data_IF_532181474357
#
_entry.id   IF_532181474357
#
_cell.length_a   1.000
_cell.length_b   1.000
_cell.length_c   1.000
_cell.angle_alpha   90.00
_cell.angle_beta   90.00
_cell.angle_gamma   90.00
#
_symmetry.space_group_name_H-M   'P 1'
#
loop_
_entity.id
_entity.type
_entity.pdbx_description
1 polymer ?
#
# COMPACT_ATOMS: atom_id res chain seq x y z
N UNK A 1 -2.23 -21.57 -6.26
CA UNK A 1 -2.10 -23.49 -5.84
C UNK A 1 -0.93 -23.30 -5.63
N UNK A 2 0.51 -22.80 -6.05
CA UNK A 2 1.49 -22.97 -5.72
C UNK A 2 2.49 -23.62 -4.24
N UNK A 3 1.66 -23.44 -2.78
CA UNK A 3 2.25 -23.57 -1.43
C UNK A 3 1.37 -25.06 -1.24
N UNK A 4 0.33 -25.74 -2.13
CA UNK A 4 0.07 -26.89 -1.87
C UNK A 4 0.61 -27.93 -2.46
N UNK A 5 1.47 -27.38 -3.34
CA UNK A 5 2.77 -28.61 -4.21
C UNK A 5 4.19 -28.40 -3.65
N UNK A 6 4.47 -27.52 -2.97
CA UNK A 6 6.26 -27.43 -2.52
C UNK A 6 7.00 -27.28 -3.66
N UNK A 7 6.69 -26.53 -4.79
CA UNK A 7 7.55 -25.73 -5.71
C UNK A 7 7.87 -24.67 -5.15
N UNK A 8 9.71 -24.47 -4.96
CA UNK A 8 10.21 -23.41 -4.63
C UNK A 8 9.31 -21.95 -5.99
N UNK A 9 8.69 -21.22 -5.02
CA UNK A 9 7.74 -20.35 -5.67
C UNK A 9 8.74 -19.13 -5.59
N UNK A 10 9.79 -19.19 -5.00
CA UNK A 10 10.82 -18.00 -5.45
C UNK A 10 12.48 -18.19 -4.64
N UNK A 11 13.63 -18.23 -5.57
CA UNK A 11 14.93 -18.69 -4.71
C UNK A 11 15.15 -17.28 -4.84
N UNK A 12 15.86 -17.04 -3.08
CA UNK A 12 16.25 -15.48 -2.74
C UNK A 12 17.60 -15.77 -3.64
N UNK A 13 17.84 -15.47 -4.28
CA UNK A 13 18.73 -14.58 -5.47
C UNK A 13 20.11 -14.05 -3.91
N UNK A 14 19.17 -13.50 -3.67
CA UNK A 14 20.36 -12.49 -2.71
C UNK A 14 19.98 -12.87 -1.03
N UNK A 15 21.18 -12.91 -0.63
CA UNK A 15 21.03 -12.73 1.07
C UNK A 15 21.01 -11.11 1.20
N UNK A 16 19.35 -10.38 2.02
CA UNK A 16 18.99 -9.17 2.05
C UNK A 16 19.98 -9.28 3.76
N UNK A 17 20.76 -8.17 4.30
CA UNK A 17 20.90 -7.90 5.40
C UNK A 17 20.55 -6.43 5.99
N UNK A 18 20.15 -6.45 6.92
CA UNK A 18 19.31 -5.06 7.48
C UNK A 18 20.33 -4.55 8.12
N UNK A 19 20.57 -3.22 7.81
CA UNK A 19 21.31 -2.55 8.07
C UNK A 19 21.04 -1.18 9.02
N UNK A 20 21.06 -1.43 10.52
CA UNK A 20 20.64 -0.44 11.37
C UNK A 20 20.84 1.14 10.86
N UNK A 21 19.78 1.97 11.23
CA UNK A 21 19.67 3.88 11.17
C UNK A 21 19.31 3.81 12.35
N UNK A 22 19.56 4.93 13.22
CA UNK A 22 19.30 5.46 14.42
C UNK A 22 20.19 6.26 14.69
N UNK A 23 19.34 6.72 15.38
CA UNK A 23 20.41 8.35 15.98
C UNK A 23 21.28 8.16 17.26
N UNK A 24 22.33 9.03 17.21
CA UNK A 24 22.97 8.63 18.61
C UNK A 24 21.93 8.43 19.93
N UNK A 25 22.42 7.18 20.67
CA UNK A 25 21.95 6.46 22.06
C UNK A 25 20.36 6.83 21.68
N UNK A 26 20.07 6.72 20.91
CA UNK A 26 18.25 5.75 20.39
C UNK A 26 18.28 4.60 19.41
N UNK A 27 19.03 3.28 19.65
CA UNK A 27 19.50 2.09 19.06
C UNK A 27 18.20 1.34 19.07
N UNK A 28 17.76 0.63 18.79
CA UNK A 28 16.25 -0.15 19.10
C UNK A 28 16.49 -0.77 19.72
N UNK A 29 16.23 -1.12 20.87
CA UNK A 29 15.89 -2.65 21.89
C UNK A 29 15.36 -3.08 21.89
N UNK A 30 15.23 -4.27 21.49
CA UNK A 30 14.20 -5.82 21.33
C UNK A 30 14.07 -6.46 23.08
N UNK A 31 12.97 -6.66 23.83
CA UNK A 31 13.15 -7.42 25.02
C UNK A 31 11.96 -8.21 25.18
N UNK A 32 12.01 -9.05 26.17
CA UNK A 32 10.82 -9.93 26.53
C UNK A 32 9.98 -8.55 27.38
N UNK A 33 8.76 -8.97 27.79
CA UNK A 33 7.80 -8.46 28.64
C UNK A 33 8.61 -9.06 30.18
N UNK A 34 9.35 -7.99 30.99
CA UNK A 34 9.64 -8.54 32.59
C UNK A 34 10.92 -8.54 32.06
N UNK A 35 11.61 -7.83 31.20
CA UNK A 35 13.32 -8.20 31.11
C UNK A 35 14.03 -6.88 30.81
N UNK A 36 13.26 -5.77 30.81
CA UNK A 36 13.55 -4.25 30.50
C UNK A 36 14.85 -4.08 30.85
N UNK A 37 15.07 -4.02 31.75
CA UNK A 37 16.45 -3.56 32.43
C UNK A 37 17.23 -4.43 32.03
N UNK A 38 17.61 -5.64 31.96
CA UNK A 38 18.38 -6.24 31.58
C UNK A 38 18.93 -6.55 30.08
N UNK A 39 17.80 -5.90 29.10
CA UNK A 39 17.58 -5.79 27.62
C UNK A 39 18.25 -4.41 27.36
N UNK A 40 18.35 -3.47 28.71
CA UNK A 40 18.84 -2.29 28.65
C UNK A 40 20.48 -2.60 28.44
N UNK A 41 20.86 -3.44 29.38
CA UNK A 41 22.28 -3.31 30.26
C UNK A 41 22.80 -4.68 28.99
N UNK A 42 22.24 -5.11 28.10
CA UNK A 42 23.13 -6.06 27.00
C UNK A 42 22.97 -5.00 25.87
N UNK A 43 22.34 -4.04 25.46
CA UNK A 43 22.29 -3.47 24.60
C UNK A 43 23.14 -2.49 24.33
N UNK A 44 23.40 -1.43 25.93
CA UNK A 44 25.28 -0.97 26.00
C UNK A 44 25.83 -1.42 25.91
N UNK A 45 26.22 -2.70 25.95
CA UNK A 45 27.40 -3.53 25.57
C UNK A 45 27.63 -3.93 23.75
N UNK A 46 26.50 -3.87 23.56
CA UNK A 46 26.45 -4.29 22.11
C UNK A 46 26.40 -3.37 20.72
N UNK A 47 27.21 -3.32 19.89
CA UNK A 47 27.59 -2.38 18.53
C UNK A 47 26.33 -2.99 17.72
N UNK A 48 25.89 -2.07 17.32
CA UNK A 48 25.06 -2.01 16.06
C UNK A 48 25.59 -2.09 14.71
N UNK A 49 25.22 -2.28 13.55
CA UNK A 49 25.86 -2.82 12.10
C UNK A 49 26.66 -1.18 12.09
N UNK A 50 25.59 -0.07 11.96
CA UNK A 50 26.18 1.58 11.99
C UNK A 50 27.60 2.07 12.80
N UNK A 51 27.16 1.51 14.25
CA UNK A 51 28.46 1.99 15.03
C UNK A 51 29.69 0.85 14.85
N UNK A 52 29.02 -0.39 14.15
CA UNK A 52 30.47 -1.13 13.88
C UNK A 52 31.17 -0.42 12.41
N UNK A 53 30.19 -0.16 11.85
CA UNK A 53 30.31 0.62 10.45
C UNK A 53 31.57 1.70 10.47
N UNK A 54 31.44 2.50 11.95
CA UNK A 54 32.19 3.50 12.00
C UNK A 54 33.67 2.92 12.47
N UNK A 55 33.78 2.03 13.48
CA UNK A 55 34.73 1.65 13.82
C UNK A 55 35.89 0.72 12.47
N UNK A 56 35.24 -0.01 11.97
CA UNK A 56 35.54 -0.72 10.69
C UNK A 56 36.39 0.59 9.67
N UNK A 57 35.57 1.92 9.78
CA UNK A 57 36.38 2.57 8.59
C UNK A 57 37.65 3.31 9.72
N UNK A 58 37.90 3.05 10.84
CA UNK A 58 38.37 3.64 11.68
C UNK A 58 39.73 2.50 11.25
N UNK A 59 39.62 2.11 11.38
CA UNK A 59 40.76 0.09 11.30
C UNK A 59 40.88 -0.12 10.74
N UNK A 60 39.89 0.06 9.03
CA UNK A 60 40.64 -1.00 7.63
C UNK A 60 40.17 0.37 6.88
N UNK A 61 41.44 1.08 6.02
CA UNK A 61 41.17 2.17 4.89
C UNK A 61 40.30 1.32 3.86
N UNK A 62 40.26 0.14 3.54
CA UNK A 62 40.01 -0.22 2.19
C UNK A 62 38.39 -0.58 2.38
N UNK A 63 37.66 -0.21 3.03
CA UNK A 63 36.31 0.45 3.76
C UNK A 63 35.84 1.80 3.75
N UNK A 64 36.96 2.74 3.55
CA UNK A 64 36.57 4.19 3.20
C UNK A 64 35.85 4.18 2.08
N UNK A 65 36.18 3.83 0.70
CA UNK A 65 35.44 3.72 -0.48
C UNK A 65 34.57 3.20 -0.73
N UNK A 66 33.58 2.49 0.28
CA UNK A 66 32.53 1.20 0.58
C UNK A 66 31.30 2.38 1.21
N UNK A 67 30.03 2.50 0.18
CA UNK A 67 29.01 2.96 1.03
C UNK A 67 28.56 1.78 2.13
N UNK A 68 28.28 2.65 3.29
CA UNK A 68 26.92 1.50 3.82
C UNK A 68 26.29 0.30 3.62
N UNK A 69 25.35 1.37 2.66
CA UNK A 69 24.73 0.32 1.98
C UNK A 69 25.72 -0.80 1.28
N UNK A 70 26.94 -0.58 0.65
CA UNK A 70 27.40 -2.25 0.10
C UNK A 70 28.35 -2.75 1.10
N UNK A 71 28.45 -2.63 1.95
CA UNK A 71 29.08 -2.70 3.22
C UNK A 71 29.34 -4.47 3.71
N UNK A 72 28.03 -5.35 2.99
CA UNK A 72 27.74 -6.38 2.85
C UNK A 72 28.35 -6.85 2.05
N UNK A 73 28.49 -6.65 0.98
CA UNK A 73 29.03 -6.95 -0.39
C UNK A 73 30.46 -7.81 0.10
N UNK A 74 31.47 -6.86 0.73
CA UNK A 74 32.67 -6.80 1.13
C UNK A 74 32.90 -7.61 2.42
N UNK A 75 32.02 -7.40 3.45
CA UNK A 75 32.09 -7.58 4.83
C UNK A 75 30.92 -8.44 5.15
N UNK A 76 31.50 -8.91 6.54
CA UNK A 76 30.48 -10.36 6.88
C UNK A 76 30.29 -9.44 8.31
N UNK A 77 29.10 -9.07 8.74
CA UNK A 77 28.78 -8.87 10.36
C UNK A 77 28.45 -10.24 11.44
N UNK A 78 29.75 -10.28 12.30
CA UNK A 78 29.84 -11.17 13.07
C UNK A 78 29.03 -10.86 14.47
N UNK A 79 27.68 -11.38 14.42
CA UNK A 79 26.79 -11.13 15.81
C UNK A 79 27.26 -11.33 17.11
N UNK A 80 28.35 -12.23 17.39
CA UNK A 80 28.99 -12.85 18.38
C UNK A 80 29.71 -11.72 18.95
N UNK A 81 30.55 -11.25 18.38
CA UNK A 81 31.79 -10.01 18.57
C UNK A 81 30.99 -8.92 17.97
N UNK A 82 29.99 -8.36 17.48
CA UNK A 82 28.99 -7.18 16.71
C UNK A 82 30.39 -6.58 15.90
N UNK A 83 30.99 -7.08 15.07
CA UNK A 83 32.04 -6.30 14.20
C UNK A 83 32.03 -6.87 13.18
N UNK A 84 32.16 -5.99 12.08
CA UNK A 84 32.52 -6.22 10.69
C UNK A 84 33.79 -6.96 10.70
N UNK A 85 33.90 -8.32 9.69
CA UNK A 85 35.06 -8.85 9.20
C UNK A 85 34.86 -8.71 8.00
N UNK A 86 36.17 -8.78 7.04
CA UNK A 86 36.73 -9.13 5.35
C UNK A 86 35.82 -10.53 5.07
N UNK A 87 35.18 -10.42 3.89
CA UNK A 87 34.20 -11.72 3.30
C UNK A 87 35.43 -12.35 2.76
N UNK A 88 35.01 -13.38 2.65
CA UNK A 88 35.68 -14.31 1.46
C UNK A 88 34.82 -14.98 0.45
N UNK A 89 33.82 -14.84 0.28
CA UNK A 89 32.96 -15.18 -1.08
C UNK A 89 31.51 -14.76 -0.93
N UNK A 90 31.20 -14.78 -2.19
CA UNK A 90 29.86 -15.15 -2.04
C UNK A 90 28.80 -13.53 -2.01
N UNK A 91 29.89 -12.12 -2.21
CA UNK A 91 29.60 -10.81 -2.12
C UNK A 91 28.51 -10.72 -3.03
N UNK A 92 28.42 -10.80 -4.43
CA UNK A 92 27.93 -10.53 -5.53
C UNK A 92 26.19 -10.72 -5.30
N UNK A 93 26.08 -11.73 -4.38
CA UNK A 93 24.73 -11.81 -3.76
C UNK A 93 24.38 -11.46 -2.74
N UNK A 94 24.72 -10.58 -2.28
CA UNK A 94 24.24 -9.37 -1.07
C UNK A 94 23.77 -8.37 -1.11
N UNK A 95 22.59 -8.00 -0.53
CA UNK A 95 22.53 -6.49 -0.60
C UNK A 95 22.10 -6.23 0.97
N UNK A 96 22.67 -4.94 1.36
CA UNK A 96 22.63 -4.30 2.45
C UNK A 96 21.19 -3.56 2.74
N UNK A 97 20.80 -3.33 2.93
CA UNK A 97 19.06 -2.50 3.10
C UNK A 97 19.40 -2.18 4.61
N UNK A 98 19.10 -0.51 4.33
CA UNK A 98 18.62 0.16 5.23
C UNK A 98 17.12 0.42 5.18
N UNK A 99 16.47 0.04 6.62
CA UNK A 99 14.92 0.18 7.05
C UNK A 99 14.27 1.73 6.42
N UNK A 100 13.13 1.42 5.49
CA UNK A 100 12.41 2.81 5.12
C UNK A 100 12.00 3.62 6.61
N UNK A 101 12.74 5.12 6.66
CA UNK A 101 12.78 5.75 7.92
C UNK A 101 11.38 6.75 7.42
N UNK A 102 10.77 7.02 8.23
CA UNK A 102 9.63 7.98 7.97
C UNK A 102 9.88 9.07 8.06
N UNK A 103 10.07 10.48 6.99
CA UNK A 103 9.84 11.66 7.25
C UNK A 103 9.40 12.46 8.50
N UNK A 104 8.38 11.75 8.91
CA UNK A 104 8.33 12.08 10.40
C UNK A 104 9.25 12.47 11.38
N UNK A 105 10.23 11.32 11.47
CA UNK A 105 11.39 11.13 12.15
C UNK A 105 12.44 11.81 11.49
N UNK A 106 12.20 12.98 11.41
CA UNK A 106 13.17 14.14 10.63
C UNK A 106 14.28 13.93 10.52
N UNK A 107 15.16 13.80 11.74
CA UNK A 107 16.59 13.73 11.61
C UNK A 107 17.39 12.58 11.53
N UNK A 108 16.44 11.44 11.67
CA UNK A 108 17.04 10.13 11.29
C UNK A 108 16.50 9.64 10.04
N UNK A 109 15.49 10.38 9.24
CA UNK A 109 15.42 10.36 7.80
C UNK A 109 16.56 11.16 7.12
N UNK A 110 16.86 12.06 7.67
CA UNK A 110 18.10 12.86 6.93
C UNK A 110 19.58 12.20 7.36
N UNK A 111 19.78 11.29 8.66
CA UNK A 111 20.72 10.78 8.40
C UNK A 111 20.60 9.49 7.84
N UNK A 112 19.55 8.42 7.11
CA UNK A 112 19.52 7.46 6.49
C UNK A 112 19.75 8.39 4.69
N UNK A 113 19.67 9.26 4.60
CA UNK A 113 20.30 9.51 3.30
C UNK A 113 21.21 10.47 3.34
N UNK A 114 22.07 10.68 4.05
CA UNK A 114 23.35 10.95 4.07
C UNK A 114 24.01 9.72 4.19
N UNK A 115 23.82 8.64 5.12
CA UNK A 115 24.27 6.76 4.80
C UNK A 115 24.21 6.76 3.48
N UNK A 116 23.20 6.84 2.58
CA UNK A 116 23.08 6.48 1.37
C UNK A 116 24.12 6.73 0.17
N UNK A 117 25.24 8.29 0.75
CA UNK A 117 25.67 8.92 0.24
C UNK A 117 27.11 9.13 0.16
N UNK A 118 27.24 9.09 1.36
CA UNK A 118 28.90 9.35 2.44
C UNK A 118 29.44 7.75 2.36
N UNK A 119 30.30 7.69 2.02
CA UNK A 119 31.58 6.47 2.89
C UNK A 119 32.31 7.12 3.45
N UNK A 120 32.76 5.90 4.06
CA UNK A 120 33.91 6.07 5.01
C UNK A 120 33.90 6.85 6.14
N UNK A 121 32.59 7.46 6.65
CA UNK A 121 32.37 7.86 8.30
C UNK A 121 32.89 7.09 9.23
N UNK A 122 33.20 8.00 10.05
CA UNK A 122 34.09 7.27 11.45
C UNK A 122 33.34 7.71 12.54
N UNK A 123 32.24 8.15 12.34
CA UNK A 123 31.08 8.70 13.97
C UNK A 123 29.96 9.53 12.91
N UNK A 124 29.10 9.53 14.15
CA UNK A 124 28.20 10.47 13.65
C UNK A 124 28.47 12.10 13.55
N UNK A 125 29.37 12.50 13.85
CA UNK A 125 30.08 13.98 13.91
C UNK A 125 30.34 14.07 12.30
N UNK A 126 31.38 12.94 12.36
CA UNK A 126 32.17 12.65 10.84
C UNK A 126 30.87 12.68 9.79
N UNK A 127 29.53 11.93 9.81
CA UNK A 127 28.49 12.20 8.84
C UNK A 127 27.88 13.36 9.31
N UNK A 128 27.85 13.94 10.06
CA UNK A 128 27.21 15.73 10.36
C UNK A 128 28.34 16.53 9.53
N UNK A 129 29.82 16.25 9.50
CA UNK A 129 30.61 17.20 8.99
C UNK A 129 31.12 17.54 7.06
N UNK A 130 30.55 18.65 6.38
CA UNK A 130 30.33 18.87 5.14
C UNK A 130 31.38 19.44 5.05
N UNK A 131 32.28 19.60 3.82
CA UNK A 131 33.83 20.02 3.69
C UNK A 131 34.35 21.07 4.62
N UNK A 132 34.41 20.12 5.86
CA UNK A 132 35.37 20.44 6.94
C UNK A 132 34.51 21.19 8.00
N UNK A 133 32.93 21.69 7.68
CA UNK A 133 32.39 22.50 8.60
C UNK A 133 31.59 21.27 9.21
N UNK A 134 30.98 21.48 10.64
CA UNK A 134 30.35 20.70 11.12
C UNK A 134 28.96 21.46 11.66
N UNK A 135 27.85 20.53 10.72
CA UNK A 135 26.07 21.17 10.66
C UNK A 135 26.07 20.47 12.26
N UNK A 136 25.01 21.38 12.76
CA UNK A 136 23.97 21.43 13.90
C UNK A 136 23.21 19.84 13.73
N UNK A 137 22.34 19.54 12.93
CA UNK A 137 21.58 18.75 12.26
C UNK A 137 21.88 17.94 10.95
N UNK A 138 21.77 16.78 10.97
CA UNK A 138 21.43 15.80 9.76
C UNK A 138 20.74 16.54 8.57
N UNK A 139 19.55 17.35 8.94
CA UNK A 139 18.94 18.11 8.01
C UNK A 139 19.74 18.62 6.93
N UNK A 140 20.81 20.00 8.12
CA UNK A 140 21.54 20.78 7.72
C UNK A 140 22.89 20.27 7.03
N UNK A 141 23.43 19.32 7.11
CA UNK A 141 24.52 18.43 6.70
C UNK A 141 23.76 17.94 4.92
N UNK A 142 22.45 17.26 5.49
CA UNK A 142 21.85 17.06 3.91
C UNK A 142 21.62 18.36 2.46
N UNK A 143 21.62 19.89 3.16
CA UNK A 143 21.18 21.13 2.49
C UNK A 143 22.60 21.09 2.09
N UNK A 144 23.61 20.82 2.83
CA UNK A 144 25.19 21.53 2.53
C UNK A 144 25.80 20.73 1.72
N UNK A 145 25.74 19.34 1.63
CA UNK A 145 25.76 18.20 1.04
C UNK A 145 25.25 18.25 -0.25
N UNK A 146 24.03 19.49 -0.78
CA UNK A 146 23.39 19.58 -2.43
C UNK A 146 22.48 18.17 -1.91
N UNK A 147 22.17 17.31 -1.31
CA UNK A 147 20.62 16.56 -0.86
C UNK A 147 19.13 17.58 -1.57
N UNK A 148 19.27 18.28 -0.78
CA UNK A 148 18.55 19.25 -0.18
C UNK A 148 18.44 20.53 -1.44
N UNK A 149 18.51 20.58 -2.46
CA UNK A 149 17.88 21.71 -3.21
C UNK A 149 17.02 21.36 -4.52
N UNK A 150 15.91 21.69 -4.62
CA UNK A 150 14.95 22.11 -5.76
C UNK A 150 13.33 21.15 -4.99
N UNK A 151 12.83 21.95 -5.53
CA UNK A 151 11.62 21.43 -5.27
C UNK A 151 11.04 20.31 -6.17
N UNK A 152 11.81 19.96 -7.06
CA UNK A 152 11.75 19.39 -7.91
C UNK A 152 11.69 17.98 -7.50
N UNK A 153 12.41 17.34 -6.23
CA UNK A 153 11.75 15.63 -6.05
C UNK A 153 10.26 15.39 -5.51
N UNK A 154 9.94 16.65 -5.29
CA UNK A 154 8.57 16.63 -5.01
C UNK A 154 7.32 16.93 -6.40
N UNK A 155 8.09 17.80 -6.99
CA UNK A 155 6.80 17.61 -8.46
C UNK A 155 7.40 16.64 -9.34
N UNK A 156 8.63 15.62 -8.69
CA UNK A 156 8.57 14.26 -9.59
C UNK A 156 7.71 13.46 -9.14
N UNK A 157 7.72 13.39 -7.67
CA UNK A 157 6.61 12.49 -6.72
C UNK A 157 5.07 12.77 -7.16
N UNK A 158 4.51 13.91 -7.23
CA UNK A 158 3.46 14.30 -7.73
C UNK A 158 3.22 13.89 -9.38
N UNK A 159 3.83 14.45 -10.41
CA UNK A 159 3.67 13.93 -11.86
C UNK A 159 3.73 12.02 -11.92
N UNK A 160 4.82 11.85 -11.19
CA UNK A 160 4.82 10.16 -11.48
C UNK A 160 3.82 9.81 -10.87
N UNK A 161 3.26 10.22 -9.43
CA UNK A 161 1.71 9.43 -9.16
C UNK A 161 0.48 9.87 -9.82
N UNK A 162 0.89 11.56 -10.44
CA UNK A 162 -0.58 11.76 -11.55
C UNK A 162 -0.69 10.47 -12.72
N UNK A 163 0.20 9.62 -12.95
CA UNK A 163 -0.03 8.30 -14.10
C UNK A 163 -0.71 7.45 -13.48
N UNK A 164 -1.14 7.19 -11.69
CA UNK A 164 -1.72 5.76 -12.08
C UNK A 164 -2.20 6.34 -10.52
N UNK A 165 -2.48 7.59 -9.71
CA UNK A 165 -3.32 7.91 -8.58
C UNK A 165 -4.68 8.56 -9.02
N UNK A 166 -5.52 8.46 -8.29
CA UNK A 166 -6.98 9.34 -8.22
C UNK A 166 -6.56 10.57 -7.96
N UNK A 167 -7.12 11.82 -8.75
CA UNK A 167 -6.68 12.98 -8.17
C UNK A 167 -7.17 13.06 -6.20
N UNK A 168 -8.23 12.54 -6.10
CA UNK A 168 -8.09 12.82 -4.51
C UNK A 168 -7.15 12.34 -3.84
N UNK A 169 -6.46 10.95 -4.13
CA UNK A 169 -5.21 10.25 -4.29
C UNK A 169 -3.91 11.17 -4.29
N UNK A 170 -3.93 12.11 -5.18
CA UNK A 170 -3.18 13.46 -5.49
C UNK A 170 -2.85 14.31 -4.57
N UNK A 171 -4.15 15.17 -4.05
CA UNK A 171 -4.64 15.57 -3.17
C UNK A 171 -4.16 15.23 -1.65
N UNK A 172 -4.00 14.15 -1.19
CA UNK A 172 -3.80 13.52 0.11
C UNK A 172 -2.07 13.66 -0.12
N UNK A 173 -1.48 13.35 -1.29
CA UNK A 173 0.09 13.22 -1.15
C UNK A 173 0.47 14.50 -1.25
N UNK A 174 -0.09 15.60 -1.77
CA UNK A 174 -0.10 17.16 -2.04
C UNK A 174 0.04 17.59 -0.54
N UNK A 175 -0.87 17.36 0.20
CA UNK A 175 -1.65 17.38 1.81
C UNK A 175 0.01 16.88 2.46
N UNK A 176 0.22 15.46 2.41
CA UNK A 176 0.98 14.74 3.07
C UNK A 176 2.68 15.84 2.68
N UNK A 177 3.00 16.59 1.15
CA UNK A 177 4.06 16.83 1.13
C UNK A 177 4.33 18.39 1.92
N UNK A 178 3.10 18.98 1.83
CA UNK A 178 2.69 20.57 2.50
C UNK A 178 3.42 20.13 4.37
N UNK A 179 2.48 19.52 4.63
CA UNK A 179 2.62 18.34 6.29
C UNK A 179 4.33 18.26 6.36
N UNK A 180 4.99 17.57 5.64
CA UNK A 180 6.17 17.31 6.24
C UNK A 180 7.13 17.01 5.21
N UNK A 181 7.12 17.50 3.83
CA UNK A 181 7.74 17.81 2.71
C UNK A 181 8.59 19.66 3.26
N UNK A 182 9.91 19.66 3.30
CA UNK A 182 10.34 21.05 3.37
C UNK A 182 10.75 21.69 1.90
N UNK A 183 8.93 21.66 1.60
CA UNK A 183 8.98 22.41 -0.27
C UNK A 183 8.82 24.41 0.27
N UNK A 184 9.97 24.94 -0.90
CA UNK A 184 10.51 26.01 -0.40
C UNK A 184 9.37 27.23 -1.11
N UNK A 185 8.55 26.52 -2.18
CA UNK A 185 7.22 27.40 -2.94
C UNK A 185 6.07 26.18 -3.34
N UNK A 186 5.16 26.22 -1.87
CA UNK A 186 3.88 25.70 -1.99
C UNK A 186 3.01 26.08 -3.00
N UNK A 187 2.80 27.57 -3.14
CA UNK A 187 2.27 27.89 -3.99
C UNK A 187 2.61 27.76 -5.91
N UNK A 188 3.77 26.95 -6.27
CA UNK A 188 4.31 26.97 -7.40
C UNK A 188 3.99 25.32 -7.42
N UNK A 189 4.48 24.49 -6.41
CA UNK A 189 3.84 23.08 -6.04
C UNK A 189 2.39 23.10 -6.95
N UNK A 190 1.51 23.82 -6.08
CA UNK A 190 0.08 24.21 -6.39
C UNK A 190 -0.57 24.20 -7.74
N UNK A 191 0.52 25.48 -8.54
CA UNK A 191 -0.06 26.02 -9.47
C UNK A 191 0.55 25.01 -10.40
N UNK A 192 1.77 24.19 -10.79
CA UNK A 192 2.56 23.48 -11.29
C UNK A 192 1.13 21.71 -11.44
N UNK A 193 0.65 21.83 -10.20
CA UNK A 193 -0.09 20.45 -10.56
C UNK A 193 -1.91 20.59 -10.47
N UNK A 194 -2.32 21.73 -10.36
CA UNK A 194 -3.03 22.18 -10.11
C UNK A 194 -4.32 20.84 -11.11
N UNK A 195 -3.68 21.38 -12.09
CA UNK A 195 -4.60 20.73 -13.87
C UNK A 195 -4.99 19.00 -12.90
N UNK A 196 -3.99 18.57 -12.59
CA UNK A 196 -4.44 16.91 -11.83
C UNK A 196 -4.48 16.29 -10.78
N UNK A 197 -4.32 17.66 -9.55
CA UNK A 197 -5.34 17.87 -8.31
C UNK A 197 -6.41 18.09 -8.21
N UNK A 198 -7.12 18.82 -9.94
CA UNK A 198 -8.56 19.03 -9.58
C UNK A 198 -9.45 18.84 -10.68
N UNK A 199 -9.05 17.66 -11.14
CA UNK A 199 -9.17 17.19 -12.38
C UNK A 199 -10.44 16.33 -12.31
N UNK A 200 -10.67 15.62 -11.60
CA UNK A 200 -12.48 15.32 -10.68
C UNK A 200 -13.23 16.56 -10.47
N UNK A 201 -12.66 17.34 -9.98
CA UNK A 201 -13.77 19.02 -9.94
C UNK A 201 -13.91 19.14 -11.56
N UNK A 202 -12.90 19.69 -11.74
CA UNK A 202 -13.25 20.16 -12.93
C UNK A 202 -14.28 19.51 -14.31
N UNK A 203 -14.28 18.58 -14.26
CA UNK A 203 -14.96 17.58 -15.09
C UNK A 203 -16.19 17.65 -14.41
N UNK A 204 -16.34 17.86 -13.14
CA UNK A 204 -17.84 17.45 -12.78
C UNK A 204 -18.71 18.59 -12.66
N UNK A 205 -17.74 20.50 -12.37
CA UNK A 205 -18.34 22.02 -12.08
C UNK A 205 -17.88 22.24 -13.68
N UNK A 206 -16.74 23.33 -13.50
CA UNK A 206 -15.78 23.97 -14.81
C UNK A 206 -14.65 23.75 -14.14
N UNK A 207 -13.92 24.45 -15.52
CA UNK A 207 -12.38 24.74 -15.32
C UNK A 207 -12.32 26.03 -14.10
N UNK A 208 -13.32 26.96 -14.22
CA UNK A 208 -12.83 28.02 -13.28
C UNK A 208 -13.59 27.95 -11.52
N UNK A 209 -14.21 26.81 -11.53
CA UNK A 209 -14.72 25.89 -10.19
C UNK A 209 -14.09 25.60 -9.59
N UNK A 210 -13.28 24.23 -10.15
CA UNK A 210 -12.90 22.85 -10.05
C UNK A 210 -11.82 23.04 -8.88
N UNK A 211 -10.81 24.01 -9.42
CA UNK A 211 -9.82 24.29 -8.53
C UNK A 211 -9.98 24.65 -7.24
N UNK A 212 -10.89 25.55 -6.89
CA UNK A 212 -11.89 25.75 -5.76
C UNK A 212 -12.66 24.82 -4.92
N UNK A 213 -12.76 23.67 -5.35
CA UNK A 213 -13.42 22.61 -4.63
C UNK A 213 -11.78 21.56 -3.84
N UNK A 214 -10.78 21.85 -5.15
CA UNK A 214 -9.93 21.20 -5.07
C UNK A 214 -8.96 21.49 -3.33
N UNK A 215 -8.78 22.81 -3.67
CA UNK A 215 -8.54 23.50 -2.57
C UNK A 215 -9.03 23.47 -1.13
N UNK A 216 -10.69 23.15 -0.91
CA UNK A 216 -11.44 22.66 -0.17
C UNK A 216 -11.32 21.78 0.30
N UNK A 217 -10.81 20.96 -0.64
CA UNK A 217 -10.71 19.26 0.11
C UNK A 217 -9.43 18.86 0.49
N UNK A 218 -8.38 20.22 0.01
CA UNK A 218 -6.92 19.75 0.61
C UNK A 218 -6.85 20.48 1.88
N UNK A 219 -7.89 21.87 2.40
CA UNK A 219 -8.20 22.30 3.56
C UNK A 219 -8.23 21.26 4.68
N UNK A 220 -9.32 20.40 4.81
CA UNK A 220 -9.62 19.51 5.56
C UNK A 220 -8.85 18.49 5.60
N UNK A 221 -7.67 17.80 4.68
CA UNK A 221 -6.43 16.97 4.39
C UNK A 221 -5.98 17.59 5.73
N UNK A 222 -5.34 19.15 5.35
CA UNK A 222 -4.06 19.60 5.70
C UNK A 222 -4.37 20.16 7.55
N UNK A 223 -5.86 19.78 7.93
CA UNK A 223 -6.01 19.90 9.27
C UNK A 223 -5.19 18.70 10.13
N UNK A 224 -5.56 17.90 9.55
CA UNK A 224 -4.84 16.80 9.85
C UNK A 224 -3.09 16.48 10.54
N UNK A 225 -2.48 18.19 9.62
CA UNK A 225 -0.75 18.58 9.66
C UNK A 225 -0.99 19.90 10.71
N UNK A 226 -2.19 20.17 11.28
CA UNK A 226 -2.17 21.23 11.80
C UNK A 226 -1.75 22.49 10.85
N UNK A 227 -1.95 22.51 9.50
CA UNK A 227 -1.94 23.44 8.76
C UNK A 227 -2.77 23.79 7.78
N UNK A 228 -2.92 25.01 6.82
CA UNK A 228 -3.81 25.62 6.55
C UNK A 228 -3.93 26.52 5.22
N UNK A 229 -4.91 26.47 4.10
CA UNK A 229 -4.24 27.12 2.86
C UNK A 229 -3.31 28.46 3.39
N UNK A 230 -4.23 29.51 4.18
CA UNK A 230 -3.76 30.22 4.36
C UNK A 230 -2.17 30.52 5.10
N UNK A 231 -1.73 29.24 5.90
CA UNK A 231 -0.20 29.29 6.37
C UNK A 231 0.34 28.99 5.25
N UNK A 232 0.39 28.36 4.46
CA UNK A 232 0.82 27.50 2.88
C UNK A 232 0.69 28.84 2.00
N UNK A 233 0.25 29.72 2.05
CA UNK A 233 0.11 31.04 1.24
C UNK A 233 -0.63 30.98 -0.27
N UNK A 234 -1.87 29.77 0.14
CA UNK A 234 -2.25 28.99 -0.99
C UNK A 234 -3.73 29.76 -1.11
N UNK A 235 -4.44 30.10 -2.14
CA UNK A 235 -6.00 30.77 -2.33
C UNK A 235 -6.85 30.11 -0.90
N UNK A 236 -7.39 31.18 -0.35
CA UNK A 236 -8.27 30.60 0.53
C UNK A 236 -10.02 30.50 -0.09
N UNK A 237 -10.14 29.78 0.15
CA UNK A 237 -12.05 29.24 -0.36
C UNK A 237 -12.92 29.57 0.76
N UNK A 238 -13.71 30.49 0.07
CA UNK A 238 -15.25 30.41 0.89
C UNK A 238 -16.50 30.34 0.42
N UNK A 239 -16.17 28.49 0.55
CA UNK A 239 -17.61 27.70 0.40
C UNK A 239 -18.51 27.79 1.19
N UNK A 240 -19.64 27.92 0.82
CA UNK A 240 -20.74 27.43 2.04
C UNK A 240 -20.67 25.93 2.44
N UNK A 241 -20.56 25.72 3.30
CA UNK A 241 -20.51 24.31 4.02
C UNK A 241 -21.76 23.38 3.80
N UNK A 242 -22.58 24.07 2.94
CA UNK A 242 -23.75 22.96 1.94
C UNK A 242 -22.88 22.06 0.50
N UNK A 243 -21.97 23.04 0.20
CA UNK A 243 -21.09 22.94 -0.79
C UNK A 243 -19.55 21.62 -0.54
N UNK A 244 -19.39 21.52 0.69
CA UNK A 244 -18.53 20.50 1.10
C UNK A 244 -19.62 19.58 1.48
N UNK A 245 -20.84 19.68 1.89
CA UNK A 245 -22.22 18.23 2.32
C UNK A 245 -22.48 18.39 0.95
N UNK A 246 -21.95 18.84 -0.30
CA UNK A 246 -22.28 18.19 -1.36
C UNK A 246 -21.24 18.07 -2.97
N UNK A 247 -20.36 17.38 -2.66
CA UNK A 247 -19.72 16.49 -3.29
C UNK A 247 -20.48 15.02 -3.61
N UNK A 248 -21.63 15.31 -3.05
CA UNK A 248 -22.97 14.31 -3.28
C UNK A 248 -22.85 14.30 -4.79
N UNK A 249 -22.80 12.53 -5.28
CA UNK A 249 -23.21 12.10 -6.15
C UNK A 249 -24.08 12.25 -6.94
N UNK A 250 -23.13 12.87 -7.94
CA UNK A 250 -24.47 13.53 -9.67
C UNK A 250 -24.62 12.49 -10.00
N UNK A 251 -26.12 12.10 -9.37
CA UNK A 251 -27.37 10.82 -9.94
C UNK A 251 -27.32 10.49 -11.08
N UNK A 252 -27.06 11.72 -12.30
CA UNK A 252 -27.36 11.90 -13.54
C UNK A 252 -26.31 11.33 -13.94
N UNK A 253 -24.97 11.80 -13.53
CA UNK A 253 -23.66 11.15 -14.91
C UNK A 253 -23.60 10.03 -14.14
N UNK A 254 -23.74 9.37 -12.62
CA UNK A 254 -23.35 8.05 -12.60
C UNK A 254 -24.56 7.08 -13.06
N UNK A 255 -25.75 7.56 -13.20
CA UNK A 255 -26.50 6.89 -13.88
C UNK A 255 -25.82 6.96 -15.65
N UNK A 256 -25.91 7.70 -15.90
CA UNK A 256 -24.90 7.66 -17.53
C UNK A 256 -23.56 6.54 -17.65
N UNK A 257 -22.94 6.90 -16.52
CA UNK A 257 -21.79 5.48 -16.37
C UNK A 257 -22.17 4.31 -15.87
N UNK A 258 -23.25 4.26 -14.99
CA UNK A 258 -24.21 3.16 -14.88
C UNK A 258 -24.24 2.36 -16.20
N UNK A 259 -25.03 3.08 -17.02
CA UNK A 259 -25.99 2.79 -18.32
C UNK A 259 -24.85 2.55 -19.28
N UNK A 260 -23.58 3.41 -19.44
CA UNK A 260 -22.60 2.81 -20.45
C UNK A 260 -21.90 1.15 -19.91
N UNK A 261 -21.54 1.38 -18.72
CA UNK A 261 -20.96 0.30 -18.41
C UNK A 261 -21.44 -1.00 -18.27
N UNK A 262 -22.98 -1.06 -18.01
CA UNK A 262 -23.57 -2.34 -18.30
C UNK A 262 -24.58 -2.46 -19.87
N UNK A 263 -23.66 -2.05 -20.52
CA UNK A 263 -23.81 -2.35 -21.40
C UNK A 263 -22.47 -2.94 -22.36
N UNK A 264 -21.42 -2.75 -21.82
CA UNK A 264 -20.00 -2.90 -22.09
C UNK A 264 -20.04 -4.69 -21.25
N UNK A 265 -20.50 -4.70 -20.70
CA UNK A 265 -20.88 -6.05 -19.82
C UNK A 265 -21.22 -7.39 -20.80
N UNK A 266 -20.08 -8.55 -20.79
CA UNK A 266 -20.39 -9.97 -21.16
C UNK A 266 -21.48 -10.44 -20.57
N UNK A 267 -21.65 -11.66 -20.68
CA UNK A 267 -22.73 -11.97 -20.55
C UNK A 267 -22.53 -13.06 -19.08
N UNK A 268 -21.55 -13.26 -19.23
CA UNK A 268 -21.00 -13.69 -17.58
C UNK A 268 -20.91 -12.76 -16.34
N UNK A 269 -20.43 -11.42 -16.70
CA UNK A 269 -20.65 -10.11 -16.18
C UNK A 269 -21.57 -9.97 -15.72
N UNK A 270 -22.51 -9.30 -16.86
CA UNK A 270 -23.84 -9.18 -16.89
C UNK A 270 -24.78 -10.17 -15.48
N UNK A 271 -24.91 -11.36 -15.98
CA UNK A 271 -25.60 -12.21 -15.11
C UNK A 271 -24.90 -11.97 -13.53
N UNK A 272 -23.77 -11.90 -12.90
CA UNK A 272 -23.64 -11.13 -12.01
C UNK A 272 -23.74 -10.29 -10.99
N UNK A 273 -24.35 -9.32 -12.08
CA UNK A 273 -24.47 -7.71 -11.55
C UNK A 273 -26.16 -7.86 -11.54
N UNK A 274 -26.71 -8.53 -12.55
CA UNK A 274 -28.39 -8.55 -12.05
C UNK A 274 -28.39 -9.22 -10.88
N UNK A 275 -27.97 -10.86 -10.24
CA UNK A 275 -27.79 -11.37 -9.83
C UNK A 275 -27.93 -10.58 -8.24
N UNK A 276 -26.38 -9.50 -8.27
CA UNK A 276 -26.32 -8.79 -6.92
C UNK A 276 -27.18 -7.43 -6.88
N UNK A 277 -27.72 -7.08 -8.05
CA UNK A 277 -28.65 -5.69 -7.97
C UNK A 277 -29.85 -6.35 -7.47
N UNK A 278 -29.90 -7.66 -7.98
CA UNK A 278 -31.82 -8.14 -7.54
C UNK A 278 -31.71 -8.24 -5.65
N UNK A 279 -30.42 -8.81 -5.47
CA UNK A 279 -30.11 -9.04 -4.07
C UNK A 279 -29.61 -8.25 -3.01
N UNK A 280 -29.85 -6.73 -3.60
CA UNK A 280 -29.86 -5.27 -2.69
C UNK A 280 -31.18 -4.63 -3.17
N UNK A 281 -32.13 -4.81 -3.88
CA UNK A 281 -33.19 -4.29 -4.27
C UNK A 281 -34.24 -4.81 -4.20
N UNK A 282 -34.63 -6.25 -4.11
CA UNK A 282 -35.85 -7.02 -4.04
C UNK A 282 -35.59 -7.96 -2.76
N UNK A 283 -34.34 -7.88 -2.39
CA UNK A 283 -34.13 -8.34 -0.95
C UNK A 283 -35.54 -9.27 -0.07
N UNK A 284 -35.88 -10.55 -0.44
CA UNK A 284 -36.86 -11.32 -0.27
C UNK A 284 -35.59 -12.08 0.96
N UNK A 285 -36.76 -13.04 1.87
CA UNK A 285 -36.27 -13.01 2.74
C UNK A 285 -35.21 -14.63 3.01
N UNK A 286 -35.29 -15.48 1.57
CA UNK A 286 -34.63 -16.30 1.32
C UNK A 286 -33.39 -15.91 0.24
N UNK A 287 -32.98 -14.94 -0.18
CA UNK A 287 -32.16 -13.92 -1.34
C UNK A 287 -31.03 -13.77 -0.21
N UNK A 288 -30.07 -15.04 -0.65
CA UNK A 288 -28.79 -14.89 -0.35
C UNK A 288 -27.94 -13.90 -0.30
N UNK A 289 -27.18 -13.57 1.55
CA UNK A 289 -26.60 -12.33 1.53
C UNK A 289 -25.18 -11.98 1.23
N UNK A 290 -24.08 -13.18 1.14
CA UNK A 290 -22.70 -13.46 0.99
C UNK A 290 -22.46 -14.09 -0.43
N UNK A 291 -22.15 -13.02 -1.47
CA UNK A 291 -21.50 -13.82 -2.63
C UNK A 291 -19.62 -13.73 -2.66
N UNK A 292 -19.30 -14.53 -3.13
CA UNK A 292 -17.65 -14.69 -4.02
C UNK A 292 -17.87 -14.82 -5.26
N UNK A 293 -17.18 -13.86 -5.59
CA UNK A 293 -16.83 -13.50 -7.54
C UNK A 293 -15.51 -14.21 -7.45
N UNK A 294 -15.67 -15.90 -7.87
CA UNK A 294 -14.14 -16.20 -8.47
C UNK A 294 -13.71 -15.49 -10.03
N UNK A 295 -12.40 -15.37 -10.15
CA UNK A 295 -12.98 -14.85 -11.47
C UNK A 295 -11.24 -15.05 -11.16
N UNK A 296 -10.45 -16.02 -12.55
CA UNK A 296 -8.75 -15.44 -13.03
C UNK A 296 -8.30 -14.02 -13.15
N UNK A 297 -7.41 -13.83 -13.39
CA UNK A 297 -6.45 -12.63 -12.85
C UNK A 297 -6.93 -12.13 -14.85
N UNK A 298 -7.48 -11.10 -15.48
CA UNK A 298 -8.09 -10.96 -16.72
C UNK A 298 -9.36 -10.67 -16.90
N UNK A 299 -10.15 -11.25 -16.05
CA UNK A 299 -11.40 -11.87 -16.24
C UNK A 299 -12.64 -10.61 -16.20
N UNK A 300 -12.06 -9.17 -15.49
CA UNK A 300 -12.91 -8.23 -15.49
C UNK A 300 -13.70 -7.66 -14.29
N UNK A 301 -13.14 -8.73 -13.23
CA UNK A 301 -13.85 -8.49 -12.16
C UNK A 301 -13.60 -6.84 -11.33
N UNK A 302 -12.87 -6.36 -11.50
CA UNK A 302 -12.80 -4.80 -11.20
C UNK A 302 -13.62 -4.12 -12.07
N UNK A 303 -13.95 -4.44 -12.88
CA UNK A 303 -15.08 -3.74 -14.00
C UNK A 303 -16.65 -4.42 -13.54
N UNK A 304 -16.54 -5.05 -13.00
CA UNK A 304 -17.92 -5.75 -12.58
C UNK A 304 -18.20 -5.10 -11.29
N UNK A 305 -17.58 -4.78 -10.09
CA UNK A 305 -17.24 -4.04 -9.04
C UNK A 305 -17.29 -2.63 -9.17
N UNK A 306 -17.16 -2.07 -10.54
CA UNK A 306 -17.18 -0.42 -10.78
C UNK A 306 -19.03 -0.16 -11.20
N UNK A 307 -18.86 -1.17 -12.06
CA UNK A 307 -20.88 -1.29 -12.69
C UNK A 307 -21.58 -1.07 -11.71
N UNK A 308 -21.14 -1.99 -10.21
CA UNK A 308 -22.03 -2.44 -9.14
C UNK A 308 -21.95 -0.75 -8.52
N UNK A 309 -21.13 -0.37 -8.21
CA UNK A 309 -20.73 0.83 -7.98
C UNK A 309 -21.58 2.18 -8.40
N UNK A 310 -21.80 2.25 -9.73
CA UNK A 310 -22.09 3.11 -10.33
C UNK A 310 -24.16 2.94 -10.22
N UNK A 311 -24.32 1.66 -9.92
CA UNK A 311 -25.60 0.96 -10.12
C UNK A 311 -26.13 1.24 -8.73
N UNK A 312 -25.92 1.46 -7.79
CA UNK A 312 -26.15 1.71 -6.30
C UNK A 312 -25.44 2.34 -5.44
N UNK A 313 -25.94 3.84 -5.56
CA UNK A 313 -26.07 5.12 -5.08
C UNK A 313 -25.17 5.09 -3.62
N UNK A 314 -25.53 3.79 -2.64
CA UNK A 314 -24.78 3.40 -1.20
C UNK A 314 -24.13 2.09 -1.05
N UNK A 315 -23.15 1.89 -1.98
CA UNK A 315 -21.81 1.14 -1.97
C UNK A 315 -20.78 1.29 -1.05
N UNK A 316 -19.71 0.77 -0.45
CA UNK A 316 -18.71 1.10 0.06
C UNK A 316 -17.66 0.25 0.16
N UNK A 317 -16.90 0.60 -0.42
CA UNK A 317 -15.25 -0.27 -0.48
C UNK A 317 -14.35 -0.13 0.70
N UNK A 318 -14.82 -1.57 1.49
CA UNK A 318 -13.32 -1.58 2.53
C UNK A 318 -12.21 -1.45 2.41
N UNK A 319 -11.63 -0.35 2.75
CA UNK A 319 -10.19 -0.81 3.07
C UNK A 319 -10.28 -0.67 4.80
N UNK A 320 -10.06 -1.63 5.41
CA UNK A 320 -10.03 -1.25 6.96
C UNK A 320 -8.49 -0.22 7.34
N UNK A 321 -8.69 0.21 8.34
CA UNK A 321 -9.49 0.24 9.70
C UNK A 321 -9.19 1.08 10.38
N UNK A 322 -10.59 1.92 11.31
CA UNK A 322 -10.58 2.51 12.42
C UNK A 322 -12.25 3.25 12.87
N UNK A 323 -12.83 2.03 13.24
CA UNK A 323 -14.29 2.73 13.22
C UNK A 323 -14.93 2.82 14.93
N UNK A 324 -14.80 3.93 15.02
CA UNK A 324 -15.76 3.69 16.76
C UNK A 324 -17.04 3.85 16.60
N UNK A 325 -17.94 3.16 17.57
CA UNK A 325 -19.51 3.48 17.40
C UNK A 325 -20.03 5.12 17.98
N UNK A 326 -20.43 5.50 17.17
CA UNK A 326 -21.11 7.28 16.80
C UNK A 326 -20.01 7.99 15.97
N UNK A 327 -19.63 7.50 14.98
CA UNK A 327 -18.67 8.42 14.18
C UNK A 327 -19.63 8.59 12.81
N UNK A 328 -19.54 9.17 11.71
CA UNK A 328 -20.08 9.77 10.68
C UNK A 328 -19.81 8.62 9.81
N UNK A 329 -18.74 7.88 10.04
CA UNK A 329 -18.57 6.81 8.89
C UNK A 329 -19.36 5.20 9.42
N UNK A 330 -20.08 5.16 11.08
CA UNK A 330 -20.99 4.13 11.39
C UNK A 330 -22.16 4.49 10.83
N UNK A 331 -22.56 5.48 10.76
CA UNK A 331 -23.63 5.84 10.14
C UNK A 331 -23.66 5.86 8.02
N UNK A 332 -22.76 5.86 7.82
CA UNK A 332 -22.47 5.56 6.26
C UNK A 332 -22.43 3.75 6.38
N UNK A 333 -21.93 3.15 7.05
CA UNK A 333 -22.15 1.63 7.04
C UNK A 333 -23.51 1.30 7.54
N UNK A 334 -24.30 1.77 8.12
CA UNK A 334 -25.66 1.73 8.30
C UNK A 334 -26.45 1.96 7.36
N UNK A 335 -26.00 2.84 6.30
CA UNK A 335 -26.91 2.81 4.62
C UNK A 335 -26.57 2.09 3.98
N UNK A 336 -24.99 2.05 3.96
CA UNK A 336 -24.51 0.99 2.80
C UNK A 336 -25.78 -0.47 2.81
N UNK A 337 -25.81 -0.91 1.61
CA UNK A 337 -26.72 -1.87 1.39
C UNK A 337 -25.73 -3.32 0.58
N UNK A 338 -24.69 -2.39 -0.44
CA UNK A 338 -23.65 -3.87 -0.70
C UNK A 338 -22.46 -3.04 -0.50
N UNK A 339 -21.66 -4.26 0.03
CA UNK A 339 -19.99 -4.15 0.45
C UNK A 339 -19.44 -5.09 -0.75
N UNK A 340 -18.36 -4.18 -0.85
CA UNK A 340 -17.44 -5.19 -1.90
C UNK A 340 -15.78 -5.10 -1.61
N UNK A 341 -15.39 -6.53 -1.20
CA UNK A 341 -14.12 -6.62 -0.40
C UNK A 341 -13.47 -7.14 -1.72
N UNK A 342 -12.48 -6.91 -2.23
CA UNK A 342 -11.20 -7.11 -3.08
C UNK A 342 -10.08 -8.05 -2.74
N UNK A 343 -9.69 -8.77 -3.79
CA UNK A 343 -8.50 -9.55 -2.75
C UNK A 343 -8.80 -10.72 -1.48
N UNK A 344 -10.12 -10.78 -1.38
CA UNK A 344 -10.35 -11.41 -0.04
C UNK A 344 -9.65 -12.56 0.23
N UNK A 345 -8.74 -13.42 -0.66
CA UNK A 345 -8.12 -15.06 -0.42
C UNK A 345 -6.90 -14.18 0.26
N UNK A 346 -6.54 -13.23 0.05
CA UNK A 346 -5.20 -12.63 0.60
C UNK A 346 -5.09 -12.10 2.14
N UNK A 347 -6.91 -11.96 2.50
CA UNK A 347 -7.12 -11.52 4.06
C UNK A 347 -7.23 -12.79 4.96
N UNK A 348 -6.80 -12.23 6.11
CA UNK A 348 -7.01 -13.04 7.05
C UNK A 348 -8.05 -13.56 7.65
N UNK A 349 -8.80 -14.45 7.96
CA UNK A 349 -10.19 -14.86 8.43
C UNK A 349 -10.33 -13.83 9.16
N UNK A 350 -9.73 -13.90 10.57
CA UNK A 350 -10.22 -13.14 11.50
C UNK A 350 -10.65 -11.66 11.07
N UNK A 351 -10.21 -10.92 10.20
CA UNK A 351 -10.25 -10.11 9.19
C UNK A 351 -12.36 -9.68 9.16
N UNK A 352 -12.70 -10.84 8.11
CA UNK A 352 -14.02 -11.06 8.09
C UNK A 352 -15.05 -11.16 9.26
N UNK A 353 -14.18 -11.96 10.54
CA UNK A 353 -14.91 -12.01 11.67
C UNK A 353 -15.31 -10.71 12.30
N UNK A 354 -14.43 -10.16 12.06
CA UNK A 354 -14.59 -8.83 13.04
C UNK A 354 -15.53 -7.87 12.27
N UNK A 355 -15.33 -7.85 11.12
CA UNK A 355 -15.91 -6.98 10.10
C UNK A 355 -17.99 -7.73 10.28
N UNK A 356 -17.85 -9.07 9.69
CA UNK A 356 -19.19 -9.75 10.52
C UNK A 356 -19.58 -9.19 12.07
N UNK A 357 -18.57 -9.04 12.78
CA UNK A 357 -19.37 -8.83 14.51
C UNK A 357 -19.92 -7.28 14.46
N UNK A 358 -18.92 -6.47 14.32
CA UNK A 358 -19.37 -5.10 14.03
C UNK A 358 -20.22 -4.66 12.94
N UNK A 359 -20.55 -4.99 12.15
CA UNK A 359 -21.98 -4.86 11.41
C UNK A 359 -23.40 -5.72 11.96
N UNK A 360 -23.19 -6.75 12.75
CA UNK A 360 -24.07 -7.62 13.29
C UNK A 360 -24.09 -6.43 14.90
N UNK A 361 -23.41 -5.73 15.16
CA UNK A 361 -23.24 -4.91 16.70
C UNK A 361 -23.58 -3.51 16.22
N UNK A 362 -23.57 -2.85 14.85
CA UNK A 362 -23.99 -1.98 14.21
C UNK A 362 -25.53 -1.95 13.62
N UNK A 363 -25.92 -3.03 13.43
CA UNK A 363 -27.35 -3.06 12.49
C UNK A 363 -27.65 -3.46 13.22
N UNK A 364 -27.95 -4.50 14.42
CA UNK A 364 -28.75 -5.05 15.79
C UNK A 364 -28.95 -6.67 14.84
N UNK A 365 -28.57 -6.79 13.64
CA UNK A 365 -29.11 -8.12 13.26
C UNK A 365 -28.29 -8.75 13.25
N UNK A 366 -28.19 -10.78 13.90
CA UNK A 366 -27.40 -11.69 14.02
C UNK A 366 -27.18 -12.58 12.64
N UNK A 367 -27.76 -11.51 11.61
CA UNK A 367 -27.45 -12.68 10.30
C UNK A 367 -25.88 -12.28 9.53
N UNK A 368 -25.51 -12.72 9.12
CA UNK A 368 -24.12 -12.64 8.27
C UNK A 368 -24.14 -11.26 7.81
N UNK A 369 -23.40 -10.56 8.45
CA UNK A 369 -22.79 -8.84 8.30
C UNK A 369 -24.14 -8.42 8.33
N UNK A 370 -24.26 -8.16 9.56
CA UNK A 370 -25.75 -7.55 10.00
C UNK A 370 -26.71 -7.47 8.80
N UNK A 371 -27.20 -8.42 7.50
CA UNK A 371 -27.95 -8.86 7.14
C UNK A 371 -27.86 -8.15 5.67
N UNK A 372 -26.07 -7.01 5.77
CA UNK A 372 -26.10 -6.73 4.08
C UNK A 372 -25.53 -7.68 3.11
N UNK A 373 -25.46 -7.33 1.92
CA UNK A 373 -25.08 -8.07 1.08
C UNK A 373 -23.59 -7.82 1.14
N UNK A 374 -23.32 -8.95 0.82
CA UNK A 374 -21.62 -9.23 0.93
C UNK A 374 -20.95 -9.62 -0.46
N UNK A 375 -19.95 -8.54 -1.21
CA UNK A 375 -19.47 -8.75 -2.40
C UNK A 375 -17.74 -9.30 -2.40
N UNK A 376 -17.43 -10.80 -1.87
CA UNK A 376 -16.07 -10.49 -1.86
C UNK A 376 -15.53 -11.18 -3.04
N UNK A 377 -14.33 -10.66 -3.81
CA UNK A 377 -13.71 -10.95 -4.94
C UNK A 377 -12.51 -11.54 -5.05
N UNK A 378 -11.71 -12.47 -5.87
CA UNK A 378 -10.65 -12.30 -5.92
C UNK A 378 -10.55 -13.76 -6.57
N UNK A 379 -8.96 -14.72 -6.48
CA UNK A 379 -8.69 -15.91 -7.02
C UNK A 379 -7.77 -16.53 -6.03
N UNK A 380 -8.88 -17.46 -5.42
CA UNK A 380 -7.94 -18.76 -4.25
C UNK A 380 -6.37 -19.23 -5.40
N UNK A 381 -6.23 -19.27 -6.01
CA UNK A 381 -5.16 -19.41 -7.30
C UNK A 381 -4.22 -18.73 -6.86
N UNK A 382 -4.35 -18.10 -6.71
CA UNK A 382 -3.22 -16.72 -5.77
C UNK A 382 -2.78 -17.06 -4.44
N UNK A 383 -2.18 -15.98 -3.74
CA UNK A 383 -1.79 -15.46 -2.62
C UNK A 383 -2.63 -16.22 -1.22
N UNK A 384 -2.14 -16.87 -0.73
CA UNK A 384 -3.11 -17.35 0.75
C UNK A 384 -2.22 -16.10 1.46
N UNK A 385 -3.27 -16.40 2.93
CA UNK A 385 -2.75 -14.90 4.07
C UNK A 385 -1.45 -15.01 4.02
N UNK A 386 -0.65 -13.55 4.81
CA UNK A 386 0.86 -13.83 4.75
C UNK A 386 0.70 -13.92 6.30
N UNK A 387 1.55 -15.16 6.65
CA UNK A 387 1.74 -15.02 8.04
C UNK A 387 3.29 -14.92 8.35
N UNK A 388 3.45 -13.90 9.29
CA UNK A 388 5.18 -13.67 10.09
C UNK A 388 5.23 -15.03 10.63
N UNK A 389 6.37 -15.95 9.83
CA UNK A 389 6.78 -17.22 10.33
C UNK A 389 5.62 -17.74 11.14
N UNK A 390 4.60 -17.94 10.38
CA UNK A 390 3.84 -18.81 10.02
C UNK A 390 3.90 -20.33 9.28
N UNK A 391 3.58 -21.25 10.11
CA UNK A 391 3.79 -22.41 9.03
C UNK A 391 2.65 -22.56 7.75
N UNK A 392 2.56 -23.37 6.72
CA UNK A 392 2.11 -24.02 5.54
C UNK A 392 0.58 -24.16 6.47
N UNK A 393 0.36 -25.06 7.02
CA UNK A 393 -0.59 -25.18 8.19
C UNK A 393 -1.47 -23.99 8.74
N UNK A 394 -0.89 -22.87 9.68
CA UNK A 394 -0.95 -22.07 9.82
C UNK A 394 -1.46 -20.98 8.99
N UNK A 395 -1.20 -21.09 7.33
CA UNK A 395 -1.42 -20.08 6.27
C UNK A 395 -2.95 -20.48 5.56
N UNK A 396 -3.26 -22.12 5.88
CA UNK A 396 -4.37 -22.62 5.17
C UNK A 396 -5.83 -22.79 6.32
N UNK A 397 -4.80 -23.02 7.33
CA UNK A 397 -6.13 -22.50 8.84
C UNK A 397 -6.84 -21.22 8.59
N UNK A 398 -6.00 -20.02 8.57
CA UNK A 398 -6.25 -18.81 8.41
C UNK A 398 -6.89 -17.72 7.20
N UNK A 399 -7.16 -19.02 6.27
CA UNK A 399 -7.67 -18.69 4.75
C UNK A 399 -9.72 -18.75 5.09
N UNK A 400 -10.52 -17.91 4.45
CA UNK A 400 -11.55 -18.02 4.49
C UNK A 400 -11.95 -19.85 4.27
N UNK A 401 -11.88 -19.73 3.25
CA UNK A 401 -12.18 -21.29 2.67
C UNK A 401 -12.44 -22.43 3.93
N UNK A 402 -11.44 -22.39 4.86
CA UNK A 402 -11.24 -23.45 5.96
C UNK A 402 -12.20 -23.02 7.17
N UNK A 403 -12.68 -21.87 7.11
CA UNK A 403 -13.83 -21.39 8.33
C UNK A 403 -15.33 -21.41 8.01
N UNK A 404 -16.10 -22.09 8.98
CA UNK A 404 -17.43 -22.08 8.72
C UNK A 404 -18.44 -20.69 8.16
N UNK A 405 -17.84 -19.83 8.34
CA UNK A 405 -18.54 -18.68 7.30
C UNK A 405 -18.25 -18.59 5.81
N UNK A 406 -17.24 -19.35 5.36
CA UNK A 406 -17.15 -19.56 3.83
C UNK A 406 -18.49 -20.31 3.55
N UNK A 407 -19.00 -21.54 4.31
CA UNK A 407 -20.38 -22.22 3.79
C UNK A 407 -21.95 -21.26 3.33
N UNK A 408 -21.53 -19.61 3.93
CA UNK A 408 -22.91 -18.93 3.76
C UNK A 408 -22.52 -18.49 2.23
N UNK A 409 -21.33 -18.31 1.85
CA UNK A 409 -20.86 -17.87 0.21
C UNK A 409 -21.48 -18.56 -0.70
N UNK A 410 -22.68 -18.02 -1.65
CA UNK A 410 -22.91 -18.23 -2.96
C UNK A 410 -21.63 -17.76 -3.81
N UNK A 411 -21.02 -18.97 -4.91
CA UNK A 411 -20.04 -18.57 -5.68
C UNK A 411 -20.73 -18.58 -6.89
N UNK A 412 -19.97 -17.34 -7.56
CA UNK A 412 -20.19 -16.88 -8.78
C UNK A 412 -18.55 -17.00 -9.24
N UNK A 413 -18.92 -17.23 -10.83
CA UNK A 413 -17.89 -17.28 -11.64
C UNK A 413 -17.82 -16.28 -13.07
N UNK A 414 -16.15 -15.82 -12.88
CA UNK A 414 -16.00 -15.17 -14.91
C UNK A 414 -15.09 -16.32 -14.83
N UNK A 415 -15.10 -16.89 -16.34
CA UNK A 415 -14.19 -17.81 -16.83
C UNK A 415 -13.46 -16.95 -17.88
N UNK A 416 -14.35 -16.25 -18.82
CA UNK A 416 -14.10 -15.47 -20.21
C UNK A 416 -12.80 -14.37 -20.01
N UNK A 417 -11.44 -14.69 -19.98
CA UNK A 417 -10.42 -13.46 -20.26
C UNK A 417 -10.86 -12.53 -21.17
N UNK A 418 -10.39 -11.46 -20.44
CA UNK A 418 -10.86 -9.62 -21.54
C UNK A 418 -9.79 -9.10 -21.53
N UNK A 419 -8.25 -9.35 -21.02
CA UNK A 419 -6.99 -8.97 -21.29
C UNK A 419 -6.35 -9.44 -22.37
N UNK A 420 -6.38 -11.02 -22.60
CA UNK A 420 -5.85 -11.80 -23.10
C UNK A 420 -6.12 -11.40 -25.12
N UNK A 421 -4.99 -11.60 -25.41
CA UNK A 421 -5.30 -11.04 -26.63
C UNK A 421 -5.91 -12.79 -27.71
N UNK A 422 -7.04 -13.07 -28.54
CA UNK A 422 -6.80 -14.25 -29.37
C UNK A 422 -5.86 -15.09 -29.91
N UNK A 423 -4.52 -14.18 -30.17
CA UNK A 423 -3.52 -14.87 -29.84
C UNK A 423 -2.45 -15.30 -28.68
N UNK A 424 -3.03 -15.14 -27.68
CA UNK A 424 -2.61 -15.70 -26.56
C UNK A 424 -3.35 -16.24 -25.32
N UNK A 425 -4.62 -17.38 -26.31
CA UNK A 425 -5.34 -17.86 -25.76
C UNK A 425 -4.51 -19.09 -24.71
N UNK A 426 -3.71 -19.74 -26.01
CA UNK A 426 -2.75 -20.58 -25.40
C UNK A 426 -2.23 -20.58 -23.91
N UNK A 427 -1.42 -19.44 -24.02
CA UNK A 427 -0.76 -18.77 -22.92
C UNK A 427 -1.79 -18.54 -21.38
N UNK A 428 -2.96 -18.28 -21.91
CA UNK A 428 -4.18 -18.06 -21.01
C UNK A 428 -4.28 -19.64 -20.24
N UNK A 429 -4.65 -20.07 -21.04
CA UNK A 429 -5.08 -21.88 -20.88
C UNK A 429 -3.79 -22.25 -19.96
N UNK A 430 -2.07 -22.54 -20.31
CA UNK A 430 -1.22 -22.62 -19.80
C UNK A 430 -1.70 -22.00 -18.15
N UNK A 431 -1.48 -21.03 -17.94
CA UNK A 431 -1.46 -20.56 -16.65
C UNK A 431 -2.93 -20.95 -15.78
N UNK A 432 -3.96 -20.95 -16.49
CA UNK A 432 -4.52 -21.98 -15.29
C UNK A 432 -4.73 -23.62 -15.39
N UNK A 433 -4.16 -23.94 -16.53
CA UNK A 433 -3.47 -25.43 -15.93
C UNK A 433 -2.55 -26.07 -15.18
N UNK A 434 -1.27 -24.59 -14.65
CA UNK A 434 -0.57 -24.68 -14.13
C UNK A 434 -1.38 -23.85 -12.21
N UNK A 435 -2.51 -22.84 -12.57
CA UNK A 435 -3.34 -22.93 -11.67
C UNK A 435 -4.13 -23.65 -10.81
N UNK A 436 -4.33 -24.61 -11.45
CA UNK A 436 -5.23 -25.99 -11.59
C UNK A 436 -4.38 -27.19 -10.87
N UNK A 437 -2.76 -27.07 -11.17
CA UNK A 437 -2.06 -27.98 -11.20
C UNK A 437 -2.07 -29.36 -11.94
N UNK A 438 -2.56 -29.09 -13.11
CA UNK A 438 -2.38 -29.84 -14.49
C UNK A 438 -1.23 -30.12 -14.32
N UNK A 439 -0.38 -29.36 -14.85
CA UNK A 439 1.30 -29.26 -14.71
C UNK A 439 1.65 -30.34 -13.64
N UNK A 440 2.71 -31.36 -14.53
CA UNK A 440 2.98 -32.22 -13.44
C UNK A 440 4.22 -31.39 -12.48
N UNK A 441 5.43 -32.04 -11.90
CA UNK A 441 6.28 -31.55 -11.08
C UNK A 441 7.22 -30.54 -11.81
N UNK A 442 7.24 -30.45 -13.05
CA UNK A 442 8.22 -29.52 -13.91
C UNK A 442 7.23 -28.76 -14.74
N UNK A 443 7.50 -27.12 -14.87
CA UNK A 443 6.53 -26.57 -15.58
C UNK A 443 7.44 -26.33 -16.45
N UNK A 444 7.10 -26.51 -17.84
CA UNK A 444 7.43 -25.87 -19.21
C UNK A 444 6.78 -24.64 -19.34
N UNK A 445 7.88 -24.21 -19.98
CA UNK A 445 7.78 -22.62 -20.34
C UNK A 445 6.97 -22.53 -21.84
N UNK A 446 6.05 -22.24 -22.20
CA UNK A 446 5.50 -21.78 -23.57
C UNK A 446 6.65 -21.38 -24.00
N UNK A 447 6.95 -21.44 -25.49
CA UNK A 447 8.27 -21.47 -26.59
C UNK A 447 8.10 -19.71 -27.01
N UNK A 448 6.75 -18.96 -26.42
CA UNK A 448 6.86 -17.53 -26.76
C UNK A 448 5.50 -17.53 -25.47
N UNK A 449 6.30 -16.58 -24.79
CA UNK A 449 6.02 -16.11 -23.24
C UNK A 449 5.49 -14.27 -23.46
N UNK A 450 5.79 -13.64 -24.73
CA UNK A 450 5.59 -12.76 -24.90
C UNK A 450 5.00 -12.81 -26.91
N UNK A 451 3.85 -12.26 -27.22
CA UNK A 451 3.79 -11.73 -28.50
C UNK A 451 4.79 -10.84 -29.16
N UNK A 452 5.27 -11.96 -30.33
CA UNK A 452 6.37 -11.01 -31.25
C UNK A 452 5.54 -9.60 -32.10
N UNK A 453 6.14 -8.81 -31.05
CA UNK A 453 5.75 -7.17 -31.66
C UNK A 453 6.02 -7.20 -33.42
#
# INVERSE_FOLDING_TARGET
>A
MWRLNEFNLSHKSHTVVRLAVHLPQQQPIVYQDGQEAQAIERAALRKTTLTSWFELNKNDPSAHNISYSDIPQYYVFDKSTTNWKKRQRGGQNVIGRLPVVSILDTERYYLRMLLLRKSGAISFDDILTINGLRCITFQQACQEYGLLRCDQQWHDALNESAQFQSPRQLRMLFAMICGFGEVEDVPDLWVQHQVSLCDDFVHRYSEQTGPHYALADIEELLTSYNLSLQKLHLPTVDLPASVLERANFDVVEEQAKANSYTMQLNSEQRNVVEILLSAVYNNTADTPKCYFLDGPAGTGKTFVYSTLLHNVVEVMMLFLLHLQPNTKEADMLLKTKLIVWDEAPMTHVHAFLAVDRLLQDLTKCKEPFGGKVILLGGDFRQVLPVILRGSRTLTVASSLKKHALWLKFHKLYLTKNMRALESERDFGAWLLDIGEKKSGSTIQLPLQCYPSI
#
